data_IF_377681115088
#
_entry.id   IF_377681115088
#
_cell.length_a   1.000
_cell.length_b   1.000
_cell.length_c   1.000
_cell.angle_alpha   90.00
_cell.angle_beta   90.00
_cell.angle_gamma   90.00
#
_symmetry.space_group_name_H-M   'P 1'
#
loop_
_entity.id
_entity.type
_entity.pdbx_description
1 polymer ?
#
# COMPACT_ATOMS: atom_id res chain seq x y z
N UNK A 1 -0.31 15.88 -41.80
CA UNK A 1 0.75 16.29 -40.61
C UNK A 1 0.14 14.93 -39.59
N UNK A 2 1.02 13.56 -39.71
CA UNK A 2 -0.11 12.42 -39.18
C UNK A 2 0.27 12.26 -37.39
N UNK A 3 -1.29 12.87 -36.74
CA UNK A 3 -0.90 12.97 -35.44
C UNK A 3 -0.85 11.27 -34.53
N UNK A 4 -0.98 10.53 -35.31
CA UNK A 4 -0.74 9.21 -34.60
C UNK A 4 0.90 9.26 -34.52
N UNK A 5 2.08 9.31 -35.11
CA UNK A 5 3.10 9.38 -34.63
C UNK A 5 3.68 10.43 -33.26
N UNK A 6 3.33 11.07 -33.29
CA UNK A 6 3.59 12.07 -32.01
C UNK A 6 3.13 11.76 -30.62
N UNK A 7 1.82 11.12 -30.51
CA UNK A 7 1.74 10.82 -29.81
C UNK A 7 2.33 9.20 -29.00
N UNK A 8 2.60 8.54 -29.86
CA UNK A 8 3.45 7.13 -30.02
C UNK A 8 5.36 7.56 -29.06
N UNK A 9 5.78 9.07 -30.02
CA UNK A 9 6.60 9.37 -29.70
C UNK A 9 6.90 9.80 -28.28
N UNK A 10 5.94 10.51 -27.76
CA UNK A 10 5.81 11.04 -26.67
C UNK A 10 5.73 10.11 -25.56
N UNK A 11 5.31 8.95 -25.64
CA UNK A 11 4.79 7.65 -24.91
C UNK A 11 6.25 7.07 -24.57
N UNK A 12 7.06 7.16 -26.02
CA UNK A 12 8.75 6.24 -25.64
C UNK A 12 9.30 7.48 -25.28
N UNK A 13 8.97 8.99 -24.95
CA UNK A 13 10.12 10.22 -24.28
C UNK A 13 9.61 9.76 -22.72
N UNK A 14 8.57 9.53 -22.28
CA UNK A 14 8.12 9.42 -21.16
C UNK A 14 8.67 8.18 -20.20
N UNK A 15 8.50 7.11 -21.06
CA UNK A 15 9.22 5.69 -20.92
C UNK A 15 10.54 5.76 -20.37
N UNK A 16 10.98 6.87 -21.33
CA UNK A 16 12.71 6.64 -21.32
C UNK A 16 12.90 7.45 -20.32
N UNK A 17 12.29 8.45 -20.00
CA UNK A 17 12.91 9.36 -18.84
C UNK A 17 12.52 8.82 -17.44
N UNK A 18 11.35 8.02 -17.22
CA UNK A 18 10.71 7.09 -16.23
C UNK A 18 11.78 5.81 -15.98
N UNK A 19 12.58 5.68 -17.06
CA UNK A 19 12.97 4.37 -17.09
C UNK A 19 11.97 3.31 -16.86
N UNK A 20 11.15 3.52 -17.93
CA UNK A 20 10.17 2.10 -17.85
C UNK A 20 10.13 1.59 -18.84
N UNK A 21 10.44 0.44 -19.05
CA UNK A 21 10.34 -0.79 -20.16
C UNK A 21 8.46 -1.38 -20.49
N UNK A 22 8.32 -1.94 -21.14
CA UNK A 22 6.96 -1.92 -21.99
C UNK A 22 7.19 -4.00 -22.09
N UNK A 23 7.26 -4.51 -20.94
CA UNK A 23 7.65 -5.84 -20.53
C UNK A 23 7.24 -6.84 -21.43
N UNK A 24 6.34 -6.70 -22.13
CA UNK A 24 6.08 -7.78 -23.34
C UNK A 24 7.16 -7.77 -24.67
N UNK A 25 7.21 -6.11 -24.96
CA UNK A 25 8.31 -6.37 -25.62
C UNK A 25 9.77 -6.29 -25.83
N UNK A 26 9.85 -6.52 -24.82
CA UNK A 26 11.64 -6.62 -23.77
C UNK A 26 11.47 -8.37 -24.40
N UNK A 27 10.59 -9.39 -23.59
CA UNK A 27 10.49 -10.71 -23.97
C UNK A 27 10.38 -10.86 -25.57
N UNK A 28 9.64 -10.43 -26.08
CA UNK A 28 9.37 -10.85 -27.39
C UNK A 28 9.66 -9.95 -28.36
N UNK A 29 10.75 -9.32 -28.67
CA UNK A 29 11.27 -8.17 -29.41
C UNK A 29 10.35 -8.28 -30.91
N UNK A 30 10.50 -9.40 -31.35
CA UNK A 30 10.00 -10.30 -33.03
C UNK A 30 9.03 -10.44 -33.19
N UNK A 31 8.16 -10.82 -32.17
CA UNK A 31 7.01 -11.07 -32.17
C UNK A 31 5.80 -9.86 -32.34
N UNK A 32 4.87 -9.86 -32.99
CA UNK A 32 3.52 -9.27 -32.97
C UNK A 32 2.74 -9.88 -32.57
N UNK A 33 1.92 -8.85 -31.31
CA UNK A 33 0.55 -9.39 -31.13
C UNK A 33 -0.26 -8.72 -30.67
N UNK A 34 -1.71 -8.37 -30.47
CA UNK A 34 -2.66 -6.84 -30.38
C UNK A 34 -3.71 -7.58 -29.33
N UNK A 35 -3.72 -6.48 -29.09
CA UNK A 35 -4.75 -6.67 -28.04
C UNK A 35 -6.43 -6.38 -28.00
N UNK A 36 -6.90 -5.57 -29.46
CA UNK A 36 -7.89 -5.62 -29.15
C UNK A 36 -8.17 -5.16 -31.14
N UNK A 37 -9.40 -5.45 -31.61
CA UNK A 37 -9.43 -5.24 -33.22
C UNK A 37 -10.77 -4.24 -33.25
N UNK A 38 -10.65 -3.47 -34.25
CA UNK A 38 -11.55 -2.55 -34.44
C UNK A 38 -12.31 -3.06 -35.83
N UNK A 39 -13.30 -3.80 -36.06
CA UNK A 39 -14.44 -3.46 -37.29
C UNK A 39 -14.48 -2.53 -38.45
N UNK A 40 -14.61 -1.50 -37.91
CA UNK A 40 -14.66 -0.34 -38.70
C UNK A 40 -13.62 0.27 -39.47
N UNK A 41 -12.37 0.04 -38.78
CA UNK A 41 -11.21 0.19 -39.54
C UNK A 41 -10.39 -0.88 -39.77
N UNK A 42 -10.52 -2.48 -39.86
CA UNK A 42 -10.29 -3.35 -40.04
C UNK A 42 -8.81 -3.79 -39.50
N UNK A 43 -8.55 -2.86 -38.37
CA UNK A 43 -7.29 -2.77 -37.60
C UNK A 43 -7.28 -3.74 -36.10
N UNK A 44 -6.07 -4.48 -36.56
CA UNK A 44 -5.09 -4.84 -35.16
C UNK A 44 -4.94 -3.69 -33.95
N UNK A 45 -4.73 -3.51 -32.70
CA UNK A 45 -4.05 -2.82 -32.00
C UNK A 45 -3.56 -3.02 -30.98
N UNK A 46 -2.66 -2.79 -30.44
CA UNK A 46 -1.73 -3.17 -29.04
C UNK A 46 -1.96 -2.18 -27.99
N UNK A 47 -2.90 -1.97 -27.32
CA UNK A 47 -3.37 -1.17 -26.33
C UNK A 47 -2.88 -1.33 -24.91
N UNK A 48 -2.96 -2.64 -24.55
CA UNK A 48 -2.88 -3.15 -23.15
C UNK A 48 -1.85 -3.30 -23.14
N UNK A 49 -0.71 -3.04 -21.98
CA UNK A 49 0.34 -3.39 -21.71
C UNK A 49 1.15 -3.00 -20.28
N UNK A 50 1.98 -3.56 -19.92
CA UNK A 50 2.19 -3.46 -19.09
C UNK A 50 3.92 -2.77 -19.32
N UNK A 51 3.87 -1.62 -18.24
CA UNK A 51 4.58 -0.62 -18.43
C UNK A 51 5.64 -0.75 -16.96
N UNK A 52 6.72 -1.33 -16.37
CA UNK A 52 6.91 -1.20 -15.68
C UNK A 52 8.58 -0.62 -15.38
N UNK A 53 9.14 0.04 -13.89
CA UNK A 53 10.03 0.57 -13.34
C UNK A 53 11.02 -1.03 -13.98
N UNK A 54 12.88 -0.49 -14.93
CA UNK A 54 13.77 -0.95 -15.04
C UNK A 54 14.76 -1.15 -13.72
N UNK A 55 14.25 -1.31 -12.94
CA UNK A 55 14.69 -0.99 -11.56
C UNK A 55 15.28 -2.40 -10.79
N UNK A 56 14.93 -3.65 -11.53
CA UNK A 56 15.29 -5.07 -10.87
C UNK A 56 14.56 -5.27 -9.85
N UNK A 57 13.54 -4.66 -9.37
CA UNK A 57 12.90 -4.92 -8.60
C UNK A 57 11.52 -6.27 -8.41
N UNK A 58 11.78 -6.66 -9.94
CA UNK A 58 10.59 -7.70 -10.00
C UNK A 58 11.55 -8.52 -11.01
N UNK A 59 11.21 -9.78 -10.75
CA UNK A 59 11.99 -10.93 -11.40
C UNK A 59 10.76 -11.59 -12.54
N UNK A 60 10.59 -10.86 -13.44
CA UNK A 60 9.64 -11.65 -14.53
C UNK A 60 9.72 -12.94 -15.46
N UNK A 61 8.84 -13.61 -14.39
CA UNK A 61 8.79 -14.67 -15.26
C UNK A 61 8.19 -15.09 -16.81
N UNK A 62 6.91 -14.64 -16.70
CA UNK A 62 6.16 -15.13 -17.99
C UNK A 62 5.24 -13.36 -18.74
N UNK A 63 4.76 -12.83 -19.59
CA UNK A 63 3.53 -12.09 -20.10
C UNK A 63 2.99 -12.70 -21.17
N UNK A 64 1.53 -12.99 -20.97
CA UNK A 64 1.26 -13.44 -22.05
C UNK A 64 -0.36 -12.70 -22.30
N UNK A 65 -0.52 -12.85 -23.50
CA UNK A 65 -1.97 -12.49 -24.14
C UNK A 65 -2.59 -13.48 -24.18
N UNK A 66 -3.75 -13.66 -23.72
CA UNK A 66 -5.13 -14.53 -23.72
C UNK A 66 -6.10 -14.76 -24.70
N UNK A 67 -6.90 -16.00 -25.05
CA UNK A 67 -7.84 -15.90 -26.07
C UNK A 67 -8.78 -14.78 -25.62
N UNK A 68 -8.85 -14.20 -26.93
CA UNK A 68 -10.46 -13.14 -26.90
C UNK A 68 -12.00 -14.13 -26.68
N UNK A 69 -12.17 -13.88 -25.67
CA UNK A 69 -13.55 -15.05 -25.23
C UNK A 69 -14.79 -14.14 -24.78
N UNK A 70 -14.64 -12.76 -24.41
CA UNK A 70 -15.50 -11.89 -23.11
C UNK A 70 -15.66 -10.80 -23.65
N UNK A 71 -14.69 -10.21 -24.47
CA UNK A 71 -14.75 -8.99 -24.76
C UNK A 71 -13.75 -8.20 -26.34
N UNK A 72 -14.07 -7.94 -26.67
CA UNK A 72 -13.50 -7.08 -27.54
C UNK A 72 -12.14 -6.68 -27.46
N UNK A 73 -11.62 -7.04 -26.18
CA UNK A 73 -9.63 -6.88 -25.53
C UNK A 73 -9.69 -8.42 -25.20
N UNK A 74 -8.11 -8.80 -25.68
CA UNK A 74 -7.69 -9.43 -24.84
C UNK A 74 -6.94 -9.57 -23.67
N UNK A 75 -7.46 -10.47 -22.66
CA UNK A 75 -6.82 -10.33 -21.93
C UNK A 75 -5.16 -10.27 -21.49
N UNK A 76 -4.07 -9.54 -20.61
CA UNK A 76 -2.90 -9.61 -20.37
C UNK A 76 -2.76 -9.65 -18.97
N UNK A 77 -1.94 -11.04 -19.77
CA UNK A 77 -1.48 -11.40 -17.84
C UNK A 77 -0.10 -11.62 -17.34
N UNK A 78 0.66 -11.19 -16.58
CA UNK A 78 1.70 -10.68 -15.67
C UNK A 78 1.87 -11.83 -14.73
N UNK A 79 3.02 -12.62 -14.63
CA UNK A 79 3.27 -13.59 -13.67
C UNK A 79 5.21 -13.13 -13.58
N UNK A 80 5.33 -12.74 -12.25
CA UNK A 80 6.48 -11.94 -11.25
C UNK A 80 7.00 -12.38 -10.07
N UNK A 81 7.46 -12.27 -9.31
CA UNK A 81 8.20 -12.09 -7.84
C UNK A 81 8.77 -11.11 -7.24
N UNK A 82 8.67 -10.92 -6.28
CA UNK A 82 9.35 -9.70 -5.78
C UNK A 82 10.51 -10.20 -4.97
N UNK A 83 11.48 -9.21 -5.36
CA UNK A 83 12.70 -9.44 -4.32
C UNK A 83 13.28 -8.56 -3.14
N UNK A 84 11.47 -8.27 -3.12
CA UNK A 84 11.84 -6.95 -1.87
C UNK A 84 11.54 -7.91 -0.77
N UNK A 85 12.32 -8.49 0.51
CA UNK A 85 11.97 -9.45 1.74
C UNK A 85 10.72 -8.92 1.77
N UNK A 86 9.44 -9.32 2.01
CA UNK A 86 8.74 -9.52 3.26
C UNK A 86 8.97 -8.56 4.03
N UNK A 87 8.26 -7.80 4.08
CA UNK A 87 9.23 -6.64 5.36
C UNK A 87 9.51 -7.29 7.22
N UNK A 88 10.17 -7.96 7.22
CA UNK A 88 10.65 -8.74 8.61
C UNK A 88 10.18 -8.45 9.80
N UNK A 89 9.84 -6.81 9.27
CA UNK A 89 9.14 -6.37 10.75
C UNK A 89 7.73 -5.55 10.24
N UNK A 90 6.58 -5.54 10.87
CA UNK A 90 5.59 -5.13 10.38
C UNK A 90 5.45 -3.71 9.85
N UNK A 91 4.95 -3.48 8.77
CA UNK A 91 4.65 -1.99 8.39
C UNK A 91 4.29 -1.53 9.66
N UNK A 92 4.61 -0.19 10.11
CA UNK A 92 3.85 0.81 11.11
C UNK A 92 2.42 0.98 11.25
N UNK A 93 1.31 0.37 11.79
CA UNK A 93 -0.41 0.43 11.75
C UNK A 93 -0.50 1.55 13.28
N UNK A 94 -1.30 2.56 13.15
CA UNK A 94 -2.09 3.35 13.61
C UNK A 94 -3.20 2.13 14.03
N UNK A 95 -3.27 2.21 15.04
CA UNK A 95 -4.81 1.39 16.20
C UNK A 95 -6.21 2.00 15.47
N UNK A 96 -6.82 1.58 14.78
CA UNK A 96 -8.15 2.38 13.78
C UNK A 96 -9.16 2.00 15.40
N UNK A 97 -9.25 1.38 16.01
CA UNK A 97 -10.17 1.46 17.37
C UNK A 97 -10.33 1.96 18.13
N UNK A 98 -9.04 3.09 18.72
CA UNK A 98 -8.48 4.51 19.14
C UNK A 98 -8.76 5.87 18.23
N UNK A 99 -9.30 5.09 16.88
CA UNK A 99 -9.19 6.64 16.03
C UNK A 99 -11.20 7.07 16.15
N UNK A 100 -11.81 5.61 16.84
CA UNK A 100 -13.04 6.24 17.28
C UNK A 100 -13.28 6.72 18.48
N UNK A 101 -11.98 6.88 19.25
CA UNK A 101 -12.24 7.52 20.64
C UNK A 101 -12.07 9.30 20.49
N UNK A 102 -13.07 10.15 20.58
CA UNK A 102 -12.81 11.89 20.50
C UNK A 102 -12.15 12.21 21.78
N UNK A 103 -11.84 11.74 22.61
CA UNK A 103 -10.60 12.14 23.82
C UNK A 103 -9.34 11.52 22.77
N UNK A 104 -9.20 10.63 22.91
CA UNK A 104 -7.66 10.11 22.57
C UNK A 104 -7.27 10.87 21.06
N UNK A 105 -8.30 11.43 20.48
CA UNK A 105 -8.02 12.10 18.91
C UNK A 105 -7.49 13.53 19.64
N UNK A 106 -7.93 13.94 20.74
CA UNK A 106 -7.76 15.60 21.32
C UNK A 106 -6.44 15.32 22.27
N UNK A 107 -6.40 14.67 22.82
CA UNK A 107 -4.67 13.92 22.90
C UNK A 107 -3.84 13.66 22.04
N UNK A 108 -3.95 12.76 21.17
CA UNK A 108 -3.22 12.61 20.08
C UNK A 108 -2.76 14.29 19.05
N UNK A 109 -3.95 14.87 19.25
CA UNK A 109 -3.70 16.60 18.59
C UNK A 109 -2.91 17.35 18.91
N UNK A 110 -3.53 17.29 20.10
CA UNK A 110 -1.99 18.42 21.61
C UNK A 110 -0.57 17.80 21.08
N UNK A 111 -0.16 16.14 20.99
CA UNK A 111 0.95 15.70 21.10
C UNK A 111 1.45 15.58 19.76
N UNK A 112 0.77 15.85 18.52
CA UNK A 112 1.27 16.19 17.69
C UNK A 112 1.69 17.80 17.02
N UNK A 113 0.97 18.88 17.85
CA UNK A 113 1.26 20.15 17.70
C UNK A 113 2.01 20.33 18.43
N UNK A 114 2.34 20.11 19.60
CA UNK A 114 3.64 19.87 20.32
C UNK A 114 5.12 19.46 20.09
N UNK A 115 4.64 18.17 19.56
CA UNK A 115 6.06 17.84 18.29
C UNK A 115 6.53 18.57 17.29
N UNK A 116 5.53 18.89 16.42
CA UNK A 116 5.54 19.19 15.22
C UNK A 116 6.21 20.89 15.57
N UNK A 117 5.15 21.71 16.25
CA UNK A 117 5.96 23.33 16.94
C UNK A 117 7.41 23.10 16.94
N UNK A 118 8.08 22.14 18.27
CA UNK A 118 9.66 21.95 18.61
C UNK A 118 10.17 21.20 17.89
N UNK A 119 9.93 19.87 16.71
CA UNK A 119 11.04 19.43 15.98
C UNK A 119 11.14 19.60 14.47
N UNK A 120 10.16 20.69 14.18
CA UNK A 120 9.88 20.85 12.49
C UNK A 120 11.15 21.58 11.89
N UNK A 121 11.69 20.59 10.97
CA UNK A 121 12.74 21.15 10.02
C UNK A 121 14.51 20.86 10.84
N UNK A 122 13.90 20.78 12.31
CA UNK A 122 15.02 20.20 13.11
C UNK A 122 16.50 18.61 13.02
N UNK A 123 15.57 17.91 11.93
CA UNK A 123 15.70 16.52 11.71
C UNK A 123 17.26 16.50 10.36
N UNK A 124 18.24 15.85 10.26
CA UNK A 124 18.87 15.94 8.79
C UNK A 124 18.05 15.59 7.79
N UNK A 125 16.97 14.72 7.71
CA UNK A 125 16.18 14.29 6.66
C UNK A 125 14.51 14.07 7.34
N UNK A 126 14.00 14.41 5.84
CA UNK A 126 12.82 15.16 6.43
C UNK A 126 11.65 13.02 6.78
N UNK A 127 12.48 12.06 6.48
CA UNK A 127 12.07 10.52 6.52
C UNK A 127 12.88 10.83 8.50
N UNK A 128 13.75 11.45 8.75
CA UNK A 128 13.99 11.20 9.93
C UNK A 128 12.35 11.76 10.91
N UNK A 129 12.34 12.89 10.54
CA UNK A 129 11.49 13.66 11.17
C UNK A 129 10.25 12.44 11.19
N UNK A 130 9.49 12.15 9.95
CA UNK A 130 8.60 10.99 9.76
C UNK A 130 8.76 10.06 11.02
N UNK A 131 9.76 9.57 10.89
CA UNK A 131 10.40 8.20 11.66
C UNK A 131 9.92 8.39 13.42
N UNK A 132 10.42 9.41 13.56
CA UNK A 132 10.20 10.06 15.02
C UNK A 132 9.32 10.31 15.34
N UNK A 133 8.58 11.18 14.60
CA UNK A 133 6.88 11.51 14.92
C UNK A 133 5.86 10.73 15.09
N UNK A 134 6.27 9.49 14.43
CA UNK A 134 5.60 7.80 14.33
C UNK A 134 5.79 7.22 15.41
N UNK A 135 7.15 7.41 16.34
CA UNK A 135 7.28 7.26 17.72
C UNK A 135 6.22 7.44 18.83
N UNK A 136 6.31 8.90 18.72
CA UNK A 136 5.32 9.95 19.53
C UNK A 136 4.38 9.79 19.62
N UNK A 137 3.57 9.15 18.19
CA UNK A 137 2.36 8.87 17.97
C UNK A 137 2.24 7.21 18.86
N UNK A 138 2.70 6.13 18.50
CA UNK A 138 2.87 5.10 18.92
C UNK A 138 2.91 5.07 20.08
N UNK A 139 4.05 5.99 21.16
CA UNK A 139 3.79 6.12 22.44
C UNK A 139 2.46 6.42 23.21
N UNK A 140 1.90 7.09 22.15
CA UNK A 140 0.17 8.06 22.59
C UNK A 140 -0.27 6.75 22.84
N UNK A 141 -0.58 5.88 21.52
CA UNK A 141 -1.45 5.74 21.53
C UNK A 141 -1.26 3.93 22.39
N UNK A 142 -0.26 3.41 22.80
CA UNK A 142 0.59 2.61 23.71
C UNK A 142 -0.03 3.30 25.46
N UNK A 143 -0.06 4.12 25.55
CA UNK A 143 -0.33 5.01 26.85
C UNK A 143 -1.71 4.35 27.13
N UNK A 144 -2.71 5.20 26.42
CA UNK A 144 -4.25 4.81 26.25
C UNK A 144 -4.57 3.31 26.04
N UNK A 145 -3.79 2.58 25.78
CA UNK A 145 -4.20 1.20 25.71
C UNK A 145 -3.93 0.29 26.53
N UNK A 146 -3.10 0.60 27.38
CA UNK A 146 -2.60 0.29 28.58
C UNK A 146 -3.35 0.64 29.82
N UNK A 147 -3.78 2.15 30.26
CA UNK A 147 -4.66 2.39 30.90
C UNK A 147 -6.16 1.85 30.56
N UNK A 148 -6.51 1.16 29.30
CA UNK A 148 -7.96 0.49 29.22
C UNK A 148 -7.61 -0.66 29.71
N UNK A 149 -6.28 -1.58 29.23
CA UNK A 149 -6.42 -2.58 29.70
C UNK A 149 -6.08 -3.07 31.19
N UNK A 150 -5.75 -1.75 32.25
CA UNK A 150 -5.29 -1.98 33.67
C UNK A 150 -6.52 -1.83 33.89
N UNK A 151 -7.57 -1.07 33.70
CA UNK A 151 -8.96 -0.62 33.93
C UNK A 151 -9.97 -1.89 33.87
N UNK A 152 -9.80 -2.87 33.23
CA UNK A 152 -10.27 -3.92 32.34
C UNK A 152 -10.09 -5.16 33.51
N UNK A 153 -8.51 -5.22 33.16
CA UNK A 153 -8.09 -6.01 34.66
C UNK A 153 -8.60 -6.13 36.29
N UNK A 154 -8.97 -4.92 36.40
CA UNK A 154 -9.16 -4.54 37.48
C UNK A 154 -11.03 -4.70 37.67
N UNK A 155 -11.59 -4.56 36.70
CA UNK A 155 -13.11 -4.73 36.66
C UNK A 155 -13.48 -6.61 36.88
N UNK A 156 -12.17 -6.72 35.90
CA UNK A 156 -12.39 -8.65 36.13
C UNK A 156 -12.09 -8.90 37.47
N UNK A 157 -11.22 -8.20 37.79
CA UNK A 157 -10.62 -8.99 39.52
C UNK A 157 -11.60 -8.82 40.39
N UNK A 158 -12.87 -7.84 40.11
CA UNK A 158 -13.67 -7.45 40.89
C UNK A 158 -14.88 -8.24 41.10
N UNK A 159 -15.00 -8.82 39.81
CA UNK A 159 -16.32 -9.60 39.34
C UNK A 159 -16.02 -11.15 39.95
N UNK A 160 -14.73 -11.21 39.51
CA UNK A 160 -14.48 -12.85 40.45
C UNK A 160 -14.55 -12.82 41.80
N UNK A 161 -13.76 -12.00 42.33
CA UNK A 161 -14.06 -11.30 44.00
C UNK A 161 -15.32 -11.85 44.28
N UNK A 162 -16.43 -11.33 44.04
CA UNK A 162 -17.95 -10.83 43.76
C UNK A 162 -18.47 -12.71 43.70
N UNK A 163 -18.08 -13.17 42.15
CA UNK A 163 -18.59 -14.41 42.25
C UNK A 163 -18.14 -15.43 43.16
N UNK A 164 -16.86 -15.60 43.32
CA UNK A 164 -16.39 -16.16 45.10
C UNK A 164 -17.07 -15.72 46.18
N UNK A 165 -17.42 -14.74 46.47
CA UNK A 165 -18.71 -14.68 47.83
C UNK A 165 -19.56 -15.15 47.59
N UNK A 166 -20.52 -15.10 46.61
CA UNK A 166 -21.40 -15.91 46.34
C UNK A 166 -21.39 -17.03 46.47
N UNK A 167 -20.48 -18.04 45.69
CA UNK A 167 -20.73 -19.38 45.47
C UNK A 167 -20.65 -19.34 46.98
N UNK A 168 -19.73 -18.97 47.85
CA UNK A 168 -19.21 -19.22 49.51
C UNK A 168 -20.35 -19.29 50.25
N UNK A 169 -21.64 -18.70 50.01
CA UNK A 169 -23.39 -18.14 50.49
C UNK A 169 -23.84 -19.06 50.30
N UNK A 170 -23.66 -20.03 49.16
CA UNK A 170 -24.66 -20.93 48.75
C UNK A 170 -24.12 -22.56 48.76
N UNK A 171 -23.11 -22.79 50.20
CA UNK A 171 -22.79 -23.53 50.31
C UNK A 171 -23.00 -23.77 51.78
#
# INVERSE_FOLDING_TARGET
MNTKTHMTAKLRSVMRNLHFVDVWREMYPTFKVFSCYTPTHGAYSHLDRFLLANDGSLDIRRVVYQIRFLSDHAPLFLECETHMPKPAIPLWRLRPDLLGDPEYKKDLQGVLDGYLSTNWGTATTRGLELEALKVVIRRESFSKTYGIRQHLDRELMQQEEVLAAVQRQSR
#
